data_IF_913066324763
#
_entry.id   IF_913066324763
#
_cell.length_a   1.000
_cell.length_b   1.000
_cell.length_c   1.000
_cell.angle_alpha   90.00
_cell.angle_beta   90.00
_cell.angle_gamma   90.00
#
_symmetry.space_group_name_H-M   'P 1'
#
loop_
_entity.id
_entity.type
_entity.pdbx_description
1 polymer ?
#
# COMPACT_ATOMS: atom_id res chain seq x y z
N UNK A 1 14.25 -3.11 -13.05
CA UNK A 1 13.26 -1.64 -13.18
C UNK A 1 12.84 -1.43 -11.33
N UNK A 2 13.51 -0.83 -10.57
CA UNK A 2 12.50 -0.57 -9.12
C UNK A 2 10.90 -0.22 -8.88
N UNK A 3 10.23 -0.83 -8.43
CA UNK A 3 8.78 0.11 -8.11
C UNK A 3 8.52 0.11 -6.59
N UNK A 4 8.11 1.01 -5.82
CA UNK A 4 8.11 1.20 -4.78
C UNK A 4 5.86 0.89 -4.65
N UNK A 5 5.56 0.30 -4.10
CA UNK A 5 4.04 -0.11 -3.78
C UNK A 5 3.65 0.54 -2.54
N UNK A 6 3.32 1.64 -2.29
CA UNK A 6 2.35 2.47 -0.74
C UNK A 6 0.83 1.70 -0.82
N UNK A 7 1.00 0.81 0.23
CA UNK A 7 -0.04 0.10 0.69
C UNK A 7 -0.59 1.14 1.80
N UNK A 8 -1.91 1.01 2.21
CA UNK A 8 -3.00 2.12 2.96
C UNK A 8 -3.53 0.64 4.20
N UNK A 9 -3.22 -0.90 3.49
CA UNK A 9 -4.15 -1.67 4.30
C UNK A 9 -5.62 -1.62 3.75
N UNK A 10 -5.45 -1.08 2.73
CA UNK A 10 -7.23 -1.31 1.91
C UNK A 10 -7.42 -2.67 0.87
N UNK A 11 -8.46 -2.74 1.17
CA UNK A 11 -9.02 -3.58 0.06
C UNK A 11 -9.01 -3.40 -1.21
N UNK A 12 -9.25 -1.83 -1.53
CA UNK A 12 -9.40 -1.43 -2.82
C UNK A 12 -7.82 -1.41 -3.08
N UNK A 13 -7.16 -0.71 -2.47
CA UNK A 13 -5.36 -1.00 -2.92
C UNK A 13 -4.75 -2.02 -3.02
N UNK A 14 -5.06 -2.98 -2.78
CA UNK A 14 -4.93 -4.45 -2.88
C UNK A 14 -5.44 -5.04 -4.26
N UNK A 15 -6.67 -4.74 -4.72
CA UNK A 15 -6.98 -4.97 -5.96
C UNK A 15 -6.05 -4.41 -6.73
N UNK A 16 -6.36 -2.93 -6.81
CA UNK A 16 -5.28 -2.39 -8.26
C UNK A 16 -4.12 -2.25 -8.12
N UNK A 17 -3.16 -2.66 -6.79
CA UNK A 17 -1.90 -3.43 -6.68
C UNK A 17 -1.98 -4.97 -7.73
N UNK A 18 -2.49 -5.01 -7.66
CA UNK A 18 -2.56 -6.86 -8.36
C UNK A 18 -3.05 -6.33 -9.58
N UNK A 19 -3.97 -5.72 -10.28
CA UNK A 19 -3.72 -5.44 -11.54
C UNK A 19 -2.76 -4.49 -11.94
N UNK A 20 -2.24 -3.55 -11.17
CA UNK A 20 -0.85 -2.73 -12.23
C UNK A 20 0.14 -4.02 -11.97
N UNK A 21 0.10 -4.88 -11.41
CA UNK A 21 1.60 -5.67 -11.56
C UNK A 21 1.63 -6.79 -12.45
N UNK A 22 -0.03 -7.33 -12.74
CA UNK A 22 -0.21 -8.11 -13.92
C UNK A 22 0.08 -7.28 -15.16
N UNK A 23 -0.21 -6.19 -14.97
CA UNK A 23 -0.37 -4.96 -16.21
C UNK A 23 1.19 -4.41 -16.96
N UNK A 24 1.97 -4.75 -16.04
CA UNK A 24 3.05 -4.51 -16.41
C UNK A 24 4.50 -5.37 -16.76
N UNK A 25 4.05 -6.60 -16.57
CA UNK A 25 4.85 -7.87 -16.82
C UNK A 25 6.07 -7.89 -17.50
N UNK A 26 6.90 -6.67 -16.84
CA UNK A 26 8.41 -6.43 -16.89
C UNK A 26 9.23 -7.32 -15.99
N UNK A 27 10.54 -7.45 -15.51
CA UNK A 27 11.01 -7.87 -14.52
C UNK A 27 11.70 -6.47 -14.03
N UNK A 28 10.87 -6.50 -12.65
CA UNK A 28 10.63 -5.59 -11.83
C UNK A 28 10.97 -6.23 -10.35
N UNK A 29 11.66 -5.59 -9.21
CA UNK A 29 11.92 -5.39 -8.27
C UNK A 29 11.02 -4.49 -7.64
N UNK A 30 9.70 -4.89 -6.75
CA UNK A 30 8.79 -4.39 -5.95
C UNK A 30 9.14 -4.57 -4.29
N UNK A 31 8.47 -3.44 -4.01
CA UNK A 31 9.03 -3.07 -2.54
C UNK A 31 7.80 -2.71 -1.86
N UNK A 32 7.10 -3.45 -1.42
CA UNK A 32 6.03 -3.00 -0.41
C UNK A 32 5.72 -2.32 0.68
N UNK A 33 5.76 -0.71 0.80
CA UNK A 33 5.87 -0.19 1.81
C UNK A 33 4.52 0.43 2.43
N UNK A 34 4.40 0.01 4.06
CA UNK A 34 3.36 0.26 4.65
C UNK A 34 4.12 1.27 5.57
N UNK A 35 3.13 2.41 6.15
CA UNK A 35 3.70 3.37 6.86
C UNK A 35 2.61 3.50 8.09
N UNK A 36 3.24 3.07 9.12
CA UNK A 36 2.61 3.40 10.24
C UNK A 36 2.26 4.69 10.77
N UNK A 37 0.70 5.18 10.67
CA UNK A 37 0.83 6.47 11.55
C UNK A 37 -0.18 6.70 12.58
N UNK A 38 0.03 7.69 13.32
CA UNK A 38 -0.65 7.39 15.13
C UNK A 38 -2.37 7.30 14.48
N UNK A 39 -2.72 7.58 13.75
CA UNK A 39 -3.93 7.09 13.02
C UNK A 39 -4.63 5.99 12.31
N UNK A 40 -3.17 5.61 11.80
CA UNK A 40 -3.72 4.29 11.30
C UNK A 40 -3.63 2.94 11.58
N UNK A 41 -2.98 2.28 12.92
CA UNK A 41 -2.44 1.53 13.45
C UNK A 41 -4.18 1.17 14.23
N UNK A 42 -4.62 2.16 14.87
CA UNK A 42 -6.10 1.88 15.45
C UNK A 42 -7.89 1.69 14.43
N UNK A 43 -7.30 2.56 13.47
CA UNK A 43 -8.57 1.86 12.51
C UNK A 43 -8.05 0.79 11.80
N UNK A 44 -7.18 0.24 11.45
CA UNK A 44 -6.55 -0.58 10.86
C UNK A 44 -7.01 -1.91 11.75
N UNK A 45 -6.48 -1.33 13.17
CA UNK A 45 -7.30 -2.74 14.11
C UNK A 45 -8.72 -2.67 14.09
N UNK A 46 -9.45 -1.55 14.43
CA UNK A 46 -10.58 -1.89 14.43
C UNK A 46 -11.13 -2.50 12.83
N UNK A 47 -10.73 -2.40 11.86
CA UNK A 47 -11.52 -3.16 10.91
C UNK A 47 -11.06 -4.33 10.74
N UNK A 48 -9.95 -4.86 11.21
CA UNK A 48 -9.63 -6.12 10.90
C UNK A 48 -10.13 -7.36 12.14
N UNK A 49 -10.45 -6.78 13.71
CA UNK A 49 -11.01 -7.17 14.92
C UNK A 49 -11.88 -6.72 15.33
N UNK A 50 -13.17 -6.81 14.95
CA UNK A 50 -14.32 -6.18 15.21
C UNK A 50 -14.79 -7.07 16.97
N UNK A 51 -14.22 -7.96 16.39
CA UNK A 51 -14.56 -8.71 18.40
C UNK A 51 -13.46 -9.06 19.25
N UNK A 52 -12.28 -8.12 19.11
CA UNK A 52 -11.33 -8.71 20.32
C UNK A 52 -10.16 -7.70 20.45
N UNK A 53 -10.38 -6.21 20.75
CA UNK A 53 -10.48 -5.11 21.24
C UNK A 53 -8.96 -5.07 22.36
N UNK A 54 -9.40 -6.31 23.17
CA UNK A 54 -8.96 -6.23 24.43
C UNK A 54 -7.42 -7.52 24.58
N UNK A 55 -7.38 -8.20 23.29
CA UNK A 55 -6.26 -8.60 22.52
C UNK A 55 -5.42 -8.29 21.66
N UNK A 56 -5.62 -6.69 21.34
CA UNK A 56 -4.69 -5.99 20.09
C UNK A 56 -3.82 -5.01 21.35
N UNK A 57 -4.55 -4.46 22.90
CA UNK A 57 -3.72 -3.79 23.57
C UNK A 57 -2.98 -4.30 24.02
N UNK A 58 -3.25 -6.10 23.88
CA UNK A 58 -1.94 -6.55 25.12
C UNK A 58 -0.78 -7.10 23.63
N UNK A 59 -0.93 -6.83 22.36
CA UNK A 59 -0.07 -6.83 21.30
C UNK A 59 0.92 -5.55 21.34
N UNK A 60 0.09 -4.58 21.67
CA UNK A 60 0.74 -2.72 21.40
C UNK A 60 1.26 -2.39 22.47
N UNK A 61 3.00 -3.26 22.43
CA UNK A 61 3.70 -2.26 23.75
C UNK A 61 4.40 -1.69 23.25
N UNK A 62 5.60 -1.74 22.07
CA UNK A 62 6.52 -1.33 21.83
C UNK A 62 6.39 -1.09 20.09
N UNK A 63 7.19 0.04 19.70
CA UNK A 63 6.88 0.45 18.41
C UNK A 63 7.20 -0.85 16.99
N UNK A 64 8.23 -1.44 17.60
CA UNK A 64 8.92 -2.66 16.73
C UNK A 64 7.86 -3.85 16.71
N UNK A 65 7.35 -4.40 17.64
CA UNK A 65 6.17 -5.13 18.06
C UNK A 65 5.16 -4.65 17.06
N UNK A 66 4.60 -3.29 16.90
CA UNK A 66 3.85 -2.75 16.00
C UNK A 66 3.94 -2.88 14.61
N UNK A 67 5.30 -2.54 14.26
CA UNK A 67 5.72 -3.18 13.06
C UNK A 67 5.42 -4.47 12.70
N UNK A 68 5.97 -5.30 13.28
CA UNK A 68 5.94 -6.78 13.14
C UNK A 68 4.58 -7.24 12.80
N UNK A 69 3.90 -6.94 13.94
CA UNK A 69 2.28 -7.21 13.24
C UNK A 69 1.22 -7.14 12.05
N UNK A 70 1.88 -5.36 11.74
CA UNK A 70 1.73 -4.30 10.65
C UNK A 70 2.90 -4.97 9.35
N UNK A 71 3.50 -5.48 9.10
CA UNK A 71 3.86 -5.86 8.61
C UNK A 71 3.51 -7.85 8.09
N UNK A 72 3.35 -8.26 9.50
CA UNK A 72 2.79 -9.84 9.44
C UNK A 72 1.14 -9.93 8.84
N UNK A 73 0.33 -8.82 9.23
CA UNK A 73 -1.10 -8.96 8.66
C UNK A 73 -1.03 -8.46 7.46
N UNK A 74 -0.42 -7.17 6.90
CA UNK A 74 -0.97 -6.54 5.99
C UNK A 74 0.24 -7.07 4.62
N UNK A 75 1.71 -7.27 4.97
CA UNK A 75 2.72 -6.97 3.67
C UNK A 75 2.77 -8.78 3.00
N UNK A 76 2.79 -9.28 4.49
CA UNK A 76 3.12 -10.73 4.02
C UNK A 76 2.75 -11.26 3.34
N UNK A 77 1.28 -11.72 3.74
CA UNK A 77 0.69 -12.13 2.53
C UNK A 77 -0.20 -11.94 0.81
N UNK A 78 0.59 -10.36 0.74
CA UNK A 78 0.38 -9.60 0.10
C UNK A 78 1.77 -10.25 -0.97
N UNK A 79 3.02 -10.33 -0.24
CA UNK A 79 4.30 -10.78 -0.66
C UNK A 79 4.51 -12.05 -1.13
N UNK A 80 3.11 -13.19 0.27
CA UNK A 80 3.47 -14.55 -0.52
C UNK A 80 2.88 -14.46 -1.85
N UNK A 81 1.84 -13.92 -2.28
CA UNK A 81 0.78 -14.18 -3.27
C UNK A 81 1.86 -13.94 -4.47
N UNK A 82 2.44 -12.60 -4.19
CA UNK A 82 3.19 -12.40 -5.31
C UNK A 82 4.65 -13.05 -5.51
N UNK A 83 5.23 -13.73 -4.74
CA UNK A 83 6.17 -14.61 -5.14
C UNK A 83 5.58 -16.10 -5.51
N UNK A 84 4.62 -16.40 -5.31
CA UNK A 84 4.01 -17.46 -6.20
C UNK A 84 3.64 -17.08 -7.31
N UNK A 85 3.60 -15.96 -8.01
CA UNK A 85 3.43 -15.64 -8.96
C UNK A 85 4.75 -15.41 -9.85
N UNK A 86 6.10 -15.73 -9.31
CA UNK A 86 7.05 -15.40 -9.67
C UNK A 86 7.98 -13.99 -9.51
N UNK A 87 7.02 -12.99 -8.62
CA UNK A 87 7.51 -11.87 -9.07
C UNK A 87 9.20 -10.86 -7.62
N UNK A 88 9.42 -10.98 -7.74
CA UNK A 88 10.72 -10.56 -6.49
C UNK A 88 10.12 -9.44 -5.81
N UNK A 89 9.80 -9.43 -4.65
CA UNK A 89 9.14 -8.35 -3.59
C UNK A 89 9.40 -8.68 -2.75
N UNK A 90 9.49 -7.40 -1.58
CA UNK A 90 10.97 -6.97 -0.53
C UNK A 90 9.11 -6.35 0.04
N UNK A 91 9.38 -5.89 1.71
CA UNK A 91 8.21 -5.73 2.26
C UNK A 91 9.42 -4.38 3.52
N UNK A 92 8.35 -3.26 3.76
CA UNK A 92 9.14 -2.15 4.64
C UNK A 92 8.34 -1.28 5.26
N UNK A 93 7.73 -1.62 6.85
CA UNK A 93 6.97 -0.93 7.55
C UNK A 93 8.21 0.24 7.82
N UNK A 94 7.70 1.28 7.50
CA UNK A 94 8.14 3.11 8.36
C UNK A 94 6.96 2.87 9.28
N UNK A 95 7.44 3.99 10.00
CA UNK A 95 6.21 4.82 11.04
C UNK A 95 7.06 6.17 11.04
N UNK A 96 5.47 7.01 10.97
CA UNK A 96 5.67 8.28 10.79
C UNK A 96 4.45 8.95 10.08
N UNK A 97 4.72 10.56 9.36
CA UNK A 97 3.90 10.81 8.80
C UNK A 97 3.37 10.57 7.08
N UNK A 98 2.94 9.83 6.65
CA UNK A 98 2.93 9.14 5.34
C UNK A 98 3.41 9.53 4.03
N UNK A 99 3.40 10.93 3.66
CA UNK A 99 3.42 11.26 2.58
C UNK A 99 5.61 11.33 2.92
N UNK A 100 5.94 11.89 4.13
CA UNK A 100 7.18 12.19 4.56
C UNK A 100 8.09 10.81 4.32
N UNK A 101 7.30 9.94 4.55
CA UNK A 101 8.32 8.63 5.00
C UNK A 101 8.33 7.65 3.35
N UNK A 102 6.77 8.05 2.47
CA UNK A 102 7.24 7.81 1.30
C UNK A 102 8.07 8.54 0.86
N UNK A 103 8.20 9.87 0.85
CA UNK A 103 9.10 10.56 0.24
C UNK A 103 10.61 9.88 0.27
N UNK A 104 11.34 9.86 1.61
CA UNK A 104 12.38 9.40 2.34
C UNK A 104 12.52 8.13 1.65
N UNK A 105 11.72 6.86 1.37
CA UNK A 105 12.18 5.35 0.95
C UNK A 105 12.36 6.04 -0.16
N UNK A 106 11.49 6.72 -1.65
CA UNK A 106 11.68 7.00 -2.80
C UNK A 106 13.00 7.70 -2.89
N UNK A 107 13.98 8.40 -2.19
CA UNK A 107 14.76 9.08 -2.13
C UNK A 107 16.01 8.03 -1.54
N UNK A 108 15.92 7.18 -0.85
CA UNK A 108 16.90 6.54 -0.06
C UNK A 108 17.31 5.05 -1.42
N UNK A 109 15.71 4.12 -1.58
CA UNK A 109 15.90 3.42 -2.49
C UNK A 109 15.93 3.17 -3.98
N UNK A 110 16.22 4.73 -4.20
CA UNK A 110 16.33 5.09 -5.99
C UNK A 110 15.62 3.64 -7.06
N UNK A 111 13.99 4.22 -6.53
CA UNK A 111 12.99 3.75 -7.98
C UNK A 111 12.49 4.64 -8.59
N UNK A 112 12.41 3.65 -9.55
CA UNK A 112 11.78 4.23 -11.06
C UNK A 112 10.23 4.77 -11.06
N UNK A 113 9.60 4.00 -10.30
CA UNK A 113 8.15 4.53 -10.16
C UNK A 113 7.78 4.30 -8.72
N UNK A 114 6.90 5.15 -8.27
CA UNK A 114 6.25 4.81 -6.97
C UNK A 114 4.48 4.81 -7.46
N UNK A 115 3.99 3.98 -6.74
CA UNK A 115 2.61 3.41 -6.71
C UNK A 115 1.79 3.81 -5.86
N UNK A 116 0.82 4.72 -5.55
CA UNK A 116 0.05 4.72 -4.98
C UNK A 116 -1.42 4.59 -4.98
N UNK A 117 -2.17 4.10 -4.28
CA UNK A 117 -3.89 3.72 -4.07
C UNK A 117 -4.35 5.38 -4.05
N UNK A 118 -5.35 5.91 -4.35
CA UNK A 118 -5.96 6.84 -4.62
C UNK A 118 -6.68 7.45 -2.83
N UNK A 119 -6.64 6.37 -2.33
CA UNK A 119 -7.73 6.18 -1.15
C UNK A 119 -9.26 6.28 -1.21
N UNK A 120 -9.96 5.82 -0.09
CA UNK A 120 -11.34 5.97 0.15
C UNK A 120 -12.03 7.22 -0.35
N UNK A 121 -11.22 8.48 -0.36
CA UNK A 121 -12.24 9.91 -0.55
C UNK A 121 -12.03 10.07 -2.39
N UNK A 122 -11.88 9.25 -3.15
CA UNK A 122 -12.10 9.51 -4.60
C UNK A 122 -13.36 8.90 -4.66
N UNK A 123 -14.18 9.91 -5.10
CA UNK A 123 -15.41 10.50 -5.37
C UNK A 123 -15.10 10.67 -7.45
N UNK A 124 -16.19 9.91 -8.09
CA UNK A 124 -16.30 9.92 -9.38
C UNK A 124 -16.36 11.40 -9.98
N UNK A 125 -17.13 12.50 -9.11
CA UNK A 125 -17.97 13.84 -9.27
C UNK A 125 -16.65 14.62 -9.02
N UNK A 126 -15.79 14.39 -8.26
CA UNK A 126 -14.43 15.40 -8.03
C UNK A 126 -13.24 14.90 -7.93
N UNK A 127 -12.65 14.85 -8.48
CA UNK A 127 -11.01 14.43 -8.33
C UNK A 127 -10.14 15.09 -7.31
N UNK A 128 -10.84 14.58 -6.11
CA UNK A 128 -10.31 15.15 -4.53
C UNK A 128 -9.34 13.47 -4.23
N UNK A 129 -8.08 13.47 -4.66
CA UNK A 129 -6.78 12.98 -4.21
C UNK A 129 -6.40 13.04 -3.30
N UNK A 130 -6.02 12.32 -2.22
CA UNK A 130 -6.20 12.13 -0.88
C UNK A 130 -4.62 12.95 -0.06
N UNK A 131 -4.57 13.73 0.87
CA UNK A 131 -3.41 14.28 1.31
C UNK A 131 -1.89 14.03 0.69
N UNK A 132 -1.98 12.53 0.87
CA UNK A 132 -0.58 12.03 0.80
C UNK A 132 -0.43 11.85 -0.23
N UNK A 133 -1.23 11.43 -1.46
CA UNK A 133 -1.05 11.23 -2.81
C UNK A 133 -0.23 12.89 -3.38
N UNK A 134 -1.67 13.75 -3.30
CA UNK A 134 -1.12 15.04 -2.95
C UNK A 134 0.12 15.54 -3.27
N UNK A 135 0.78 15.34 -2.07
CA UNK A 135 2.24 15.79 -0.98
C UNK A 135 3.32 14.84 -1.70
N UNK A 136 3.06 13.58 -2.44
CA UNK A 136 4.11 12.67 -2.84
C UNK A 136 4.24 13.25 -4.71
N UNK A 137 3.00 13.20 -5.21
CA UNK A 137 2.97 13.85 -6.78
C UNK A 137 3.24 15.28 -6.82
N UNK A 138 3.53 16.30 -5.27
CA UNK A 138 4.18 17.24 -5.23
C UNK A 138 5.73 17.88 -5.73
N UNK A 139 6.28 16.71 -4.49
CA UNK A 139 7.70 16.23 -4.42
C UNK A 139 8.64 14.67 -4.45
N UNK A 140 7.94 14.07 -5.47
CA UNK A 140 8.27 13.05 -5.59
C UNK A 140 9.60 13.41 -6.80
N UNK A 141 10.85 12.89 -6.81
CA UNK A 141 11.83 12.88 -8.26
C UNK A 141 11.51 11.80 -8.75
N UNK A 142 10.89 11.16 -8.81
CA UNK A 142 10.66 9.85 -9.99
C UNK A 142 9.15 9.73 -10.44
N UNK A 143 8.79 8.67 -10.99
CA UNK A 143 7.27 8.45 -11.93
C UNK A 143 6.74 8.09 -10.55
N UNK A 144 5.42 8.93 -10.80
CA UNK A 144 4.33 8.37 -9.75
C UNK A 144 2.96 8.40 -10.48
N UNK A 145 2.70 7.02 -10.03
CA UNK A 145 1.34 6.54 -10.68
C UNK A 145 0.10 6.18 -9.70
N UNK A 146 -0.31 6.43 -9.97
CA UNK A 146 -2.18 6.32 -9.23
C UNK A 146 -2.61 5.63 -9.12
N UNK A 147 -3.13 4.75 -8.40
CA UNK A 147 -3.81 3.34 -8.82
C UNK A 147 -5.55 3.64 -8.28
N UNK A 148 -6.66 4.19 -9.16
CA UNK A 148 -7.98 4.21 -8.49
C UNK A 148 -8.33 2.71 -8.94
N UNK A 149 -9.30 2.82 -8.01
CA UNK A 149 -10.56 1.56 -8.11
C UNK A 149 -10.99 1.64 -9.32
N UNK A 150 -10.22 1.16 -10.42
CA UNK A 150 -11.47 0.74 -11.76
C UNK A 150 -12.79 0.11 -10.79
N UNK A 151 -14.10 0.14 -11.46
CA UNK A 151 -14.80 -1.28 -11.72
C UNK A 151 -14.25 -1.97 -12.73
N UNK A 152 -13.83 -2.94 -12.41
CA UNK A 152 -13.68 -3.95 -13.65
C UNK A 152 -15.67 -4.51 -14.00
N UNK A 153 -15.63 -3.84 -15.14
CA UNK A 153 -16.68 -4.72 -15.88
C UNK A 153 -15.63 -6.01 -16.38
N UNK A 154 -16.00 -7.00 -15.28
CA UNK A 154 -15.86 -8.44 -16.28
C UNK A 154 -16.87 -8.43 -17.73
N UNK A 155 -15.97 -8.24 -18.29
CA UNK A 155 -16.66 -8.31 -19.87
C UNK A 155 -16.85 -9.69 -19.82
N UNK A 156 -18.28 -10.52 -19.62
CA UNK A 156 -18.85 -11.41 -19.61
C UNK A 156 -18.35 -12.15 -21.18
N UNK A 157 -17.50 -12.32 -21.43
CA UNK A 157 -17.25 -13.38 -22.61
C UNK A 157 -19.00 -13.84 -23.12
N UNK A 158 -20.03 -13.56 -23.86
CA UNK A 158 -21.06 -14.40 -24.52
C UNK A 158 -20.38 -15.39 -25.30
N UNK A 159 -20.49 -16.90 -24.94
CA UNK A 159 -20.38 -17.72 -25.58
C UNK A 159 -21.50 -17.97 -26.98
#
# INVERSE_FOLDING_TARGET
>A
MKVLVCFDGSPSVMEGVKCAVNALRLDIDYTLLYVLTERGIYESYKRIFREDLERIEALVGDVDSEKKAARRIFLDPLCAHMREQGLAVRAVVREGHAAEEILDEVRVGHYDIVMLGAGHSFSASRLLVGSTVTEVMRNARTCVMVIHRARMRIAEQHR
#
